data_IF_819676920162
#
_entry.id   IF_819676920162
#
_cell.length_a   1.000
_cell.length_b   1.000
_cell.length_c   1.000
_cell.angle_alpha   90.00
_cell.angle_beta   90.00
_cell.angle_gamma   90.00
#
_symmetry.space_group_name_H-M   'P 1'
#
loop_
_entity.id
_entity.type
_entity.pdbx_description
1 polymer ?
#
# COMPACT_ATOMS: atom_id res chain seq x y z
N UNK A 1 37.12 -47.54 15.71
CA UNK A 1 36.29 -46.49 15.97
C UNK A 1 37.03 -45.57 16.22
N UNK A 2 37.08 -44.67 14.96
CA UNK A 2 37.60 -43.20 14.76
C UNK A 2 35.97 -42.06 14.70
N UNK A 3 35.49 -41.27 15.52
CA UNK A 3 34.78 -40.64 15.74
C UNK A 3 34.87 -39.16 14.56
N UNK A 4 34.29 -39.50 14.11
CA UNK A 4 34.14 -37.72 12.87
C UNK A 4 33.23 -37.10 14.00
N UNK A 5 33.62 -35.34 14.50
CA UNK A 5 33.19 -34.84 14.98
C UNK A 5 32.79 -33.90 13.58
N UNK A 6 31.74 -33.88 13.21
CA UNK A 6 30.76 -33.11 12.56
C UNK A 6 30.91 -31.64 13.31
N UNK A 7 31.60 -30.53 12.80
CA UNK A 7 31.71 -29.27 12.42
C UNK A 7 30.43 -28.95 11.75
N UNK A 8 29.45 -28.95 12.49
CA UNK A 8 28.43 -27.94 12.11
C UNK A 8 28.39 -26.42 11.53
N UNK A 9 28.86 -26.05 10.68
CA UNK A 9 29.08 -24.51 10.12
C UNK A 9 28.38 -23.84 10.09
N UNK A 10 28.06 -23.37 11.01
CA UNK A 10 26.93 -21.98 11.53
C UNK A 10 26.94 -21.31 10.55
N UNK A 11 26.42 -21.61 8.73
CA UNK A 11 25.69 -20.82 7.63
C UNK A 11 25.31 -19.42 8.53
N UNK A 12 25.44 -18.43 7.93
CA UNK A 12 25.07 -17.04 8.97
C UNK A 12 23.60 -17.32 7.91
N UNK A 13 22.31 -16.99 8.35
CA UNK A 13 21.42 -16.34 7.99
C UNK A 13 21.49 -15.44 6.34
N UNK A 14 21.35 -15.83 5.55
CA UNK A 14 21.25 -15.32 4.46
C UNK A 14 20.01 -14.74 4.43
N UNK A 15 20.30 -13.05 4.27
CA UNK A 15 19.03 -12.49 4.53
C UNK A 15 18.87 -12.22 3.27
N UNK A 16 17.78 -12.64 2.51
CA UNK A 16 17.04 -12.42 1.41
C UNK A 16 16.73 -10.92 1.29
N UNK A 17 17.77 -10.18 0.65
CA UNK A 17 16.98 -8.90 0.20
C UNK A 17 16.44 -8.53 -0.92
N UNK A 18 15.47 -7.60 -1.30
CA UNK A 18 13.83 -8.17 -2.06
C UNK A 18 14.56 -8.25 -3.18
N UNK A 19 15.51 -8.01 -3.94
CA UNK A 19 16.25 -7.94 -5.51
C UNK A 19 17.25 -8.92 -5.57
N UNK A 20 17.51 -10.15 -4.77
CA UNK A 20 18.83 -11.32 -4.79
C UNK A 20 18.69 -11.34 -5.85
N UNK A 21 17.92 -11.98 -6.79
CA UNK A 21 18.04 -12.46 -8.01
C UNK A 21 18.07 -11.03 -8.70
N UNK A 22 18.19 -9.65 -9.14
CA UNK A 22 18.64 -9.23 -10.11
C UNK A 22 19.76 -8.13 -9.63
N UNK A 23 21.05 -8.72 -9.74
CA UNK A 23 22.34 -8.17 -9.50
C UNK A 23 22.32 -6.79 -10.03
N UNK A 24 21.76 -6.13 -10.85
CA UNK A 24 22.53 -4.79 -11.49
C UNK A 24 21.81 -3.54 -10.42
N UNK A 25 20.66 -3.95 -10.01
CA UNK A 25 19.22 -3.50 -8.68
C UNK A 25 20.08 -3.40 -7.76
N UNK A 26 20.40 -4.32 -7.28
CA UNK A 26 21.13 -5.00 -5.96
C UNK A 26 22.34 -3.98 -5.93
N UNK A 27 23.45 -3.98 -6.86
CA UNK A 27 24.77 -3.34 -6.69
C UNK A 27 24.02 -1.77 -7.02
N UNK A 28 23.28 -1.51 -7.37
CA UNK A 28 22.66 -0.13 -8.00
C UNK A 28 22.31 0.37 -5.91
N UNK A 29 21.43 -0.21 -5.53
CA UNK A 29 20.53 -0.04 -4.27
C UNK A 29 22.01 -0.01 -3.40
N UNK A 30 22.28 -1.04 -3.46
CA UNK A 30 23.94 -0.86 -2.24
C UNK A 30 25.03 0.63 -2.12
N UNK A 31 25.27 0.90 -4.11
CA UNK A 31 26.16 2.20 -3.86
C UNK A 31 25.20 3.53 -4.02
N UNK A 32 23.80 3.21 -3.22
CA UNK A 32 22.85 4.25 -3.08
C UNK A 32 23.06 4.60 -1.56
N UNK A 33 22.65 6.22 -1.10
CA UNK A 33 22.72 6.64 -0.28
C UNK A 33 21.90 5.43 0.61
N UNK A 34 22.05 5.10 1.73
CA UNK A 34 21.66 3.56 2.93
C UNK A 34 20.89 4.71 3.77
N UNK A 35 21.04 6.05 4.17
CA UNK A 35 20.17 6.88 4.89
C UNK A 35 18.73 7.04 4.06
N UNK A 36 18.72 7.56 3.08
CA UNK A 36 17.33 6.68 2.24
C UNK A 36 16.37 6.18 2.64
N UNK A 37 15.51 5.66 3.06
CA UNK A 37 13.98 5.11 3.56
C UNK A 37 13.73 3.96 2.82
N UNK A 38 13.77 4.52 1.26
CA UNK A 38 12.99 3.57 0.79
C UNK A 38 14.37 2.40 0.18
N UNK A 39 15.57 2.95 0.19
CA UNK A 39 16.74 2.04 -0.10
C UNK A 39 17.00 1.07 1.08
N UNK A 40 16.77 1.32 1.89
CA UNK A 40 16.69 0.93 3.54
C UNK A 40 15.90 -0.26 3.34
N UNK A 41 14.98 0.28 3.14
CA UNK A 41 13.48 -0.96 3.24
C UNK A 41 14.08 -1.93 2.10
N UNK A 42 14.18 -1.45 1.00
CA UNK A 42 14.68 -2.65 0.06
C UNK A 42 15.57 -3.59 -0.03
N UNK A 43 16.56 -2.87 0.54
CA UNK A 43 17.89 -3.76 0.85
C UNK A 43 17.91 -4.56 1.96
N UNK A 44 16.56 -4.61 2.74
CA UNK A 44 16.68 -5.49 4.17
C UNK A 44 15.14 -5.73 4.71
N UNK A 45 14.57 -6.13 3.05
CA UNK A 45 13.01 -6.85 3.01
C UNK A 45 12.44 -6.37 4.02
N UNK A 46 12.07 -5.16 4.29
CA UNK A 46 11.12 -4.97 5.16
C UNK A 46 10.14 -4.68 4.41
N UNK A 47 8.91 -4.54 5.38
CA UNK A 47 7.74 -4.26 4.67
C UNK A 47 7.60 -3.30 4.42
N UNK A 48 7.41 -2.43 2.77
CA UNK A 48 7.65 -1.63 2.26
C UNK A 48 6.31 -0.36 2.62
N UNK A 49 5.39 -0.67 3.43
CA UNK A 49 3.97 -0.14 3.80
C UNK A 49 3.89 -1.05 5.63
N UNK A 50 4.62 -0.59 6.08
CA UNK A 50 4.40 -1.08 7.38
C UNK A 50 3.68 -0.01 8.19
N UNK A 51 2.81 -0.61 9.08
CA UNK A 51 2.03 0.18 10.17
C UNK A 51 3.14 0.80 10.96
N UNK A 52 3.95 0.08 11.44
CA UNK A 52 4.99 0.59 12.21
C UNK A 52 5.98 1.51 11.41
N UNK A 53 6.35 2.97 11.48
CA UNK A 53 6.90 3.69 10.53
C UNK A 53 8.21 4.11 11.40
N UNK A 54 9.38 3.76 11.50
CA UNK A 54 10.46 4.27 11.62
C UNK A 54 11.82 2.80 10.90
N UNK A 55 12.58 2.49 10.32
CA UNK A 55 13.95 1.67 10.45
C UNK A 55 14.07 2.36 12.08
N UNK A 56 14.01 0.97 12.50
CA UNK A 56 14.52 2.10 14.04
C UNK A 56 15.39 0.32 15.08
N UNK A 57 16.12 0.97 16.20
CA UNK A 57 16.53 -0.15 16.79
C UNK A 57 15.11 -1.03 17.36
N UNK A 58 14.16 -0.95 17.48
CA UNK A 58 12.76 -1.34 17.95
C UNK A 58 12.25 -2.18 17.41
N UNK A 59 11.65 -3.54 17.70
CA UNK A 59 10.65 -4.28 17.29
C UNK A 59 9.07 -4.19 17.87
N UNK A 60 8.04 -4.25 17.46
CA UNK A 60 7.08 -4.02 18.01
C UNK A 60 6.49 -5.89 18.90
N UNK A 61 6.46 -5.95 20.25
CA UNK A 61 6.22 -6.41 20.87
C UNK A 61 4.85 -7.14 21.58
N UNK A 62 4.14 -5.95 21.60
CA UNK A 62 3.02 -5.67 21.43
C UNK A 62 1.95 -4.85 20.39
N UNK A 63 0.76 -5.20 19.81
CA UNK A 63 -0.04 -4.39 18.75
C UNK A 63 -0.98 -4.34 19.61
N UNK A 64 -1.74 -2.95 19.37
CA UNK A 64 -2.70 -2.52 19.99
C UNK A 64 -3.97 -2.67 18.39
N UNK A 65 -5.09 -2.59 18.78
CA UNK A 65 -6.36 -2.51 17.34
C UNK A 65 -6.79 -1.51 17.71
N UNK A 66 -7.14 -0.65 16.75
CA UNK A 66 -7.80 0.38 17.30
C UNK A 66 -9.34 -0.11 16.95
N UNK A 67 -9.87 0.52 18.64
CA UNK A 67 -11.42 0.59 18.58
C UNK A 67 -12.08 1.57 17.78
N UNK A 68 -12.88 0.81 16.42
CA UNK A 68 -13.69 1.43 15.09
C UNK A 68 -14.70 2.01 16.12
N UNK A 69 -15.21 3.20 16.30
CA UNK A 69 -16.10 3.70 16.76
C UNK A 69 -17.33 3.05 15.82
N UNK A 70 -18.64 2.53 16.65
CA UNK A 70 -19.78 1.85 15.74
C UNK A 70 -20.13 3.32 15.22
N UNK A 71 -20.55 4.46 15.63
CA UNK A 71 -20.92 5.59 14.83
C UNK A 71 -20.18 5.85 13.59
N UNK A 72 -18.90 5.46 13.75
CA UNK A 72 -18.48 5.88 11.80
C UNK A 72 -18.90 4.99 11.55
N UNK A 73 -18.52 3.32 11.71
CA UNK A 73 -18.83 2.39 10.85
C UNK A 73 -20.30 2.30 10.28
N UNK A 74 -21.29 3.20 11.03
CA UNK A 74 -22.55 3.05 10.17
C UNK A 74 -22.73 4.29 9.37
N UNK A 75 -22.07 5.32 9.78
CA UNK A 75 -21.58 6.44 8.68
C UNK A 75 -21.06 5.81 7.10
N UNK A 76 -20.48 4.94 7.89
CA UNK A 76 -19.46 4.15 6.79
C UNK A 76 -18.47 5.31 6.06
N UNK A 77 -17.89 5.67 7.51
CA UNK A 77 -16.72 6.57 6.99
C UNK A 77 -15.24 5.71 7.59
N UNK A 78 -14.41 6.07 6.66
CA UNK A 78 -13.32 4.75 6.68
C UNK A 78 -11.65 6.36 6.53
N UNK A 79 -10.58 5.80 7.50
CA UNK A 79 -9.60 6.14 7.15
C UNK A 79 -8.31 5.80 8.25
N UNK A 80 -7.65 6.75 8.51
CA UNK A 80 -6.08 6.50 9.53
C UNK A 80 -5.72 7.26 10.10
N UNK A 81 -4.75 6.91 10.89
CA UNK A 81 -4.62 8.03 12.04
C UNK A 81 -2.54 7.62 12.11
N UNK A 82 -2.12 8.31 11.89
CA UNK A 82 -0.73 8.15 12.10
C UNK A 82 0.08 8.88 13.31
N UNK A 83 0.51 7.95 14.54
CA UNK A 83 0.69 8.77 15.82
C UNK A 83 1.92 8.60 15.68
N UNK A 84 2.67 9.82 16.38
CA UNK A 84 4.17 10.06 16.59
C UNK A 84 4.35 9.65 18.27
N UNK A 85 5.45 8.81 18.93
CA UNK A 85 5.73 8.64 20.32
C UNK A 85 7.21 8.51 19.74
N UNK A 86 7.42 8.52 21.22
CA UNK A 86 8.65 7.86 22.10
C UNK A 86 9.22 6.76 22.65
N UNK A 87 9.84 5.32 22.45
CA UNK A 87 9.77 4.27 22.91
C UNK A 87 10.53 4.50 23.97
N UNK A 88 10.42 3.91 25.40
CA UNK A 88 11.06 4.22 26.60
C UNK A 88 11.84 2.86 26.87
N UNK A 89 13.08 2.85 27.72
CA UNK A 89 14.22 2.09 27.67
C UNK A 89 13.34 0.48 28.33
N UNK A 90 12.45 0.88 29.11
CA UNK A 90 11.13 -0.72 29.59
C UNK A 90 10.35 -1.24 27.90
N UNK A 91 10.57 -0.53 27.16
CA UNK A 91 9.59 -0.81 26.01
C UNK A 91 8.11 0.10 26.00
N UNK A 92 7.37 0.76 27.04
CA UNK A 92 6.73 1.25 27.33
C UNK A 92 7.07 2.76 26.27
N UNK A 93 5.59 3.04 25.67
CA UNK A 93 5.25 4.35 25.10
C UNK A 93 5.19 5.43 25.56
N UNK A 94 5.77 6.51 24.95
CA UNK A 94 5.05 8.03 26.08
C UNK A 94 5.13 9.14 24.58
N UNK A 95 4.83 10.39 25.07
CA UNK A 95 5.04 11.56 23.98
C UNK A 95 3.79 10.99 22.72
N UNK A 96 2.73 10.45 23.07
CA UNK A 96 1.93 10.18 21.72
C UNK A 96 1.34 11.42 21.54
N UNK A 97 1.55 11.95 20.06
CA UNK A 97 0.89 12.75 19.66
C UNK A 97 0.26 12.23 17.88
N UNK A 98 -0.77 13.09 17.12
CA UNK A 98 -0.86 13.20 16.20
C UNK A 98 -0.61 13.42 15.30
N UNK A 99 0.20 12.95 14.05
CA UNK A 99 1.19 13.43 12.77
C UNK A 99 0.49 13.18 11.85
N UNK A 100 -0.65 12.60 11.75
CA UNK A 100 -1.07 12.19 10.40
C UNK A 100 -2.46 11.95 10.66
N UNK A 101 -3.83 12.78 10.31
CA UNK A 101 -4.99 11.97 10.13
C UNK A 101 -5.92 12.34 9.23
N UNK A 102 -6.27 10.94 8.45
CA UNK A 102 -7.15 11.66 7.31
C UNK A 102 -8.33 10.31 7.33
N UNK A 103 -9.49 10.98 7.61
CA UNK A 103 -10.20 12.15 7.69
C UNK A 103 -9.92 12.54 8.72
N UNK A 104 -9.65 13.81 9.03
CA UNK A 104 -9.15 14.59 10.40
C UNK A 104 -10.51 14.15 11.29
N UNK A 105 -9.79 14.41 12.70
CA UNK A 105 -10.64 14.15 13.70
C UNK A 105 -11.50 12.85 13.81
N UNK A 106 -11.72 11.93 13.13
CA UNK A 106 -13.05 11.13 13.03
C UNK A 106 -12.40 10.11 14.30
N UNK A 107 -11.05 9.45 14.39
CA UNK A 107 -10.43 8.63 14.94
C UNK A 107 -9.49 9.12 15.68
N UNK A 108 -9.00 10.13 15.93
CA UNK A 108 -7.99 10.58 16.77
C UNK A 108 -7.46 10.29 17.95
N UNK A 109 -8.91 10.62 18.79
CA UNK A 109 -9.32 10.27 20.22
C UNK A 109 -8.83 8.75 20.55
N UNK A 110 -9.51 7.97 19.54
CA UNK A 110 -9.25 6.10 19.50
C UNK A 110 -7.60 5.91 19.41
N UNK A 111 -7.07 7.11 18.68
CA UNK A 111 -6.01 5.94 18.21
C UNK A 111 -4.74 6.50 19.01
N UNK A 112 -4.90 7.84 19.87
CA UNK A 112 -4.59 8.24 21.03
C UNK A 112 -4.35 7.59 22.39
N UNK A 113 -5.65 6.88 22.57
CA UNK A 113 -5.59 5.90 23.75
C UNK A 113 -5.15 4.81 23.14
N UNK A 114 -5.48 3.92 21.98
CA UNK A 114 -4.76 2.88 21.79
C UNK A 114 -3.19 2.39 21.78
N UNK A 115 -2.74 4.21 21.24
CA UNK A 115 -1.13 4.25 21.07
C UNK A 115 -0.37 4.19 22.46
N UNK A 116 -1.52 4.39 23.68
CA UNK A 116 -0.78 3.75 25.08
C UNK A 116 -0.24 2.49 25.55
N UNK A 117 -1.00 1.85 24.63
CA UNK A 117 -1.08 0.20 25.07
C UNK A 117 0.10 -0.25 24.42
N UNK A 118 1.06 0.38 22.93
CA UNK A 118 1.78 -0.21 22.29
C UNK A 118 3.38 -0.72 23.00
N UNK A 119 3.75 -1.48 22.98
CA UNK A 119 4.80 -1.90 23.63
C UNK A 119 6.20 -2.66 22.26
N UNK A 120 7.37 -2.57 22.28
CA UNK A 120 8.67 -2.52 21.48
C UNK A 120 10.02 -3.21 22.76
N UNK A 121 10.34 -3.78 21.93
CA UNK A 121 11.15 -4.24 21.90
C UNK A 121 12.63 -3.98 21.50
N UNK A 122 14.15 -4.15 22.12
CA UNK A 122 15.51 -3.99 20.97
C UNK A 122 15.42 -5.00 19.88
N UNK A 123 15.43 -4.55 19.00
CA UNK A 123 15.81 -5.16 17.94
C UNK A 123 17.07 -5.24 17.60
N UNK A 124 17.90 -6.96 18.54
CA UNK A 124 19.30 -6.64 18.30
C UNK A 124 19.85 -7.32 16.90
N UNK A 125 19.27 -7.16 15.99
CA UNK A 125 19.43 -7.22 14.57
C UNK A 125 19.79 -5.98 14.14
N UNK A 126 18.90 -4.95 14.50
CA UNK A 126 18.75 -3.71 13.88
C UNK A 126 20.40 -3.09 13.48
N UNK A 127 21.16 -3.13 12.65
CA UNK A 127 21.78 -2.01 12.46
C UNK A 127 21.55 -0.34 12.48
N UNK A 128 20.70 -0.43 12.88
CA UNK A 128 19.97 0.95 12.40
C UNK A 128 20.92 1.87 13.54
N UNK A 129 21.74 2.78 13.80
CA UNK A 129 22.32 3.78 14.45
C UNK A 129 21.88 5.43 13.95
N UNK A 130 20.37 6.05 14.23
CA UNK A 130 19.84 7.40 13.89
C UNK A 130 19.84 7.71 15.21
N UNK A 131 20.81 9.09 15.24
CA UNK A 131 20.39 10.07 16.86
C UNK A 131 19.02 10.72 16.50
N UNK A 132 18.18 10.08 15.50
CA UNK A 132 16.47 10.24 16.04
C UNK A 132 15.20 9.19 16.73
N UNK A 133 16.33 8.25 17.36
CA UNK A 133 15.84 6.95 18.36
C UNK A 133 14.35 7.27 18.93
N UNK A 134 14.17 8.86 19.55
CA UNK A 134 12.91 8.68 20.20
C UNK A 134 11.79 9.27 18.86
N UNK A 135 11.71 9.59 18.09
CA UNK A 135 10.65 9.87 16.99
C UNK A 135 9.58 8.53 16.30
N UNK A 136 9.41 7.71 16.91
CA UNK A 136 8.61 6.31 16.62
C UNK A 136 7.38 7.10 16.02
N UNK A 137 6.95 6.41 14.82
CA UNK A 137 5.22 6.60 14.52
C UNK A 137 4.12 5.00 14.25
N UNK A 138 3.25 5.07 14.15
CA UNK A 138 2.39 3.75 14.03
C UNK A 138 1.43 4.32 13.44
N UNK A 139 0.83 3.75 12.39
CA UNK A 139 -0.51 3.44 11.68
C UNK A 139 -1.53 2.65 12.17
N UNK A 140 -2.65 3.64 12.75
CA UNK A 140 -3.54 3.00 12.89
C UNK A 140 -4.77 3.05 11.56
N UNK A 141 -5.36 1.98 11.10
CA UNK A 141 -6.16 2.19 9.62
C UNK A 141 -7.44 1.44 10.57
N UNK A 142 -8.79 2.19 9.97
CA UNK A 142 -9.87 2.09 9.88
C UNK A 142 -10.61 1.65 8.55
N UNK A 143 -10.81 0.60 8.39
CA UNK A 143 -11.41 -0.16 6.96
C UNK A 143 -12.46 -0.54 7.40
N UNK A 144 -13.56 -0.25 6.55
CA UNK A 144 -14.46 -1.32 6.52
C UNK A 144 -14.81 -2.16 5.83
N UNK A 145 -15.83 -3.18 6.79
CA UNK A 145 -15.72 -4.25 5.88
C UNK A 145 -16.56 -4.21 4.66
N UNK A 146 -17.26 -4.89 3.66
CA UNK A 146 -17.57 -4.78 2.31
C UNK A 146 -18.55 -4.83 2.30
N UNK A 147 -19.35 -5.29 3.14
CA UNK A 147 -21.27 -4.58 3.39
C UNK A 147 -21.30 -3.33 3.90
N UNK A 148 -20.09 -2.70 4.82
CA UNK A 148 -20.28 -1.73 4.97
C UNK A 148 -19.90 -0.53 4.44
N UNK A 149 -19.44 -0.83 3.32
CA UNK A 149 -18.92 0.13 2.40
C UNK A 149 -20.26 0.88 1.47
N UNK A 150 -20.28 2.04 1.60
CA UNK A 150 -21.35 3.02 0.86
C UNK A 150 -21.57 3.17 -0.70
N UNK A 151 -21.18 2.05 -1.01
CA UNK A 151 -20.98 2.59 -2.58
C UNK A 151 -22.50 1.35 -3.22
N UNK A 152 -23.46 2.25 -3.91
CA UNK A 152 -24.76 1.51 -4.24
C UNK A 152 -24.18 0.03 -5.49
N UNK A 153 -24.70 -0.73 -5.04
CA UNK A 153 -24.32 -2.27 -6.06
C UNK A 153 -25.16 -1.86 -7.54
N UNK A 154 -25.46 -1.14 -7.66
CA UNK A 154 -26.03 -0.27 -9.43
C UNK A 154 -24.32 0.68 -9.99
N UNK A 155 -23.64 0.81 -9.13
CA UNK A 155 -22.08 1.64 -9.91
C UNK A 155 -21.78 0.04 -10.43
N UNK A 156 -21.50 -0.50 -9.60
CA UNK A 156 -20.80 -1.85 -10.44
C UNK A 156 -21.78 -2.60 -11.52
N UNK A 157 -23.31 -2.66 -11.43
CA UNK A 157 -23.71 -3.12 -12.86
C UNK A 157 -23.73 -1.83 -14.29
N UNK A 158 -23.37 -0.87 -13.70
CA UNK A 158 -23.02 0.22 -14.73
C UNK A 158 -21.48 -0.28 -15.39
N UNK A 159 -20.34 -0.30 -14.32
CA UNK A 159 -18.99 -1.07 -14.74
C UNK A 159 -19.25 -2.03 -15.41
N UNK A 160 -19.83 -3.31 -15.01
CA UNK A 160 -20.14 -4.57 -16.33
C UNK A 160 -20.79 -4.56 -17.49
N UNK A 161 -21.61 -3.46 -17.66
CA UNK A 161 -21.29 -3.12 -19.18
C UNK A 161 -20.73 -2.58 -19.47
N UNK A 162 -19.52 -1.99 -19.14
CA UNK A 162 -18.35 -1.02 -19.78
C UNK A 162 -17.31 -2.37 -20.19
N UNK A 163 -17.23 -3.62 -18.95
CA UNK A 163 -16.61 -4.72 -19.36
C UNK A 163 -17.04 -5.72 -20.30
N UNK A 164 -18.23 -5.46 -21.06
CA UNK A 164 -18.78 -6.34 -22.33
C UNK A 164 -19.25 -5.03 -23.60
N UNK A 165 -18.67 -4.67 -22.80
CA UNK A 165 -18.03 -3.24 -24.25
C UNK A 165 -19.43 -2.60 -24.42
N UNK A 166 -20.25 -2.02 -24.01
CA UNK A 166 -21.65 -1.26 -24.04
C UNK A 166 -21.78 0.23 -24.00
N UNK A 167 -20.35 0.57 -24.23
CA UNK A 167 -20.31 1.57 -23.63
C UNK A 167 -21.27 2.88 -23.27
N UNK A 168 -22.39 2.98 -24.76
CA UNK A 168 -23.66 4.09 -24.59
C UNK A 168 -24.91 3.25 -23.22
N UNK A 169 -24.81 1.95 -23.05
CA UNK A 169 -25.97 1.49 -22.20
C UNK A 169 -25.19 2.30 -20.89
N UNK A 170 -23.31 1.73 -20.65
CA UNK A 170 -22.98 2.30 -19.41
C UNK A 170 -22.97 3.72 -18.96
N UNK A 171 -22.89 4.90 -20.44
CA UNK A 171 -23.07 6.16 -20.37
C UNK A 171 -24.61 6.36 -19.54
N UNK A 172 -25.57 5.58 -20.24
CA UNK A 172 -26.99 6.21 -19.83
C UNK A 172 -26.92 5.28 -18.83
N UNK A 173 -26.66 4.23 -18.37
CA UNK A 173 -26.67 3.53 -16.59
C UNK A 173 -26.48 4.88 -15.83
N UNK A 174 -25.38 5.43 -15.72
CA UNK A 174 -24.66 6.40 -14.78
C UNK A 174 -25.11 7.78 -14.74
N UNK A 175 -24.91 8.26 -15.25
CA UNK A 175 -25.19 9.71 -15.74
C UNK A 175 -26.51 10.24 -15.19
N UNK A 176 -27.29 9.82 -15.31
CA UNK A 176 -28.74 10.42 -14.47
C UNK A 176 -28.94 9.67 -13.14
N UNK A 177 -27.47 9.25 -12.82
CA UNK A 177 -27.39 9.33 -11.26
C UNK A 177 -25.63 9.55 -10.46
N UNK A 178 -25.28 10.55 -10.97
CA UNK A 178 -24.22 11.47 -10.85
C UNK A 178 -24.23 11.86 -9.67
N UNK A 179 -26.60 12.65 -9.15
CA UNK A 179 -25.92 13.19 -8.26
C UNK A 179 -27.01 12.70 -7.24
N UNK A 180 -27.26 10.92 -7.46
CA UNK A 180 -27.48 9.98 -6.37
C UNK A 180 -26.17 9.22 -5.49
N UNK A 181 -24.66 9.56 -6.26
CA UNK A 181 -23.98 8.89 -5.24
C UNK A 181 -22.95 9.36 -6.18
N UNK A 182 -21.75 9.85 -5.67
CA UNK A 182 -20.29 10.25 -6.42
C UNK A 182 -19.90 8.59 -7.29
N UNK A 183 -19.66 7.43 -6.34
CA UNK A 183 -19.06 6.59 -7.60
C UNK A 183 -19.74 5.87 -8.70
N UNK A 184 -20.87 6.60 -8.99
CA UNK A 184 -21.30 6.56 -10.79
C UNK A 184 -20.52 7.18 -11.80
N UNK A 185 -19.79 8.50 -11.13
CA UNK A 185 -18.90 8.99 -12.07
C UNK A 185 -17.69 8.17 -12.28
N UNK A 186 -17.59 6.98 -11.74
CA UNK A 186 -16.60 5.97 -12.17
C UNK A 186 -16.79 5.16 -13.73
N UNK A 187 -18.25 4.24 -13.61
CA UNK A 187 -18.81 4.13 -14.79
C UNK A 187 -19.00 5.29 -16.11
N UNK A 188 -19.23 6.36 -15.60
CA UNK A 188 -19.67 7.48 -16.25
C UNK A 188 -18.21 7.62 -17.21
N UNK A 189 -17.06 7.86 -16.37
CA UNK A 189 -15.94 8.77 -16.98
C UNK A 189 -15.14 7.02 -17.69
N UNK A 190 -15.38 6.27 -17.51
CA UNK A 190 -14.71 4.95 -18.38
C UNK A 190 -15.95 4.96 -19.48
N UNK A 191 -16.83 5.21 -19.65
CA UNK A 191 -17.81 4.97 -20.49
C UNK A 191 -17.76 6.43 -21.67
N UNK A 192 -17.42 7.10 -21.22
CA UNK A 192 -16.77 8.27 -22.31
C UNK A 192 -15.52 7.98 -22.68
N UNK A 193 -14.05 7.59 -21.62
CA UNK A 193 -13.31 7.58 -22.12
C UNK A 193 -13.37 6.66 -23.40
N UNK A 194 -14.02 5.47 -23.13
CA UNK A 194 -14.05 4.33 -24.38
C UNK A 194 -14.67 5.19 -25.77
N UNK A 195 -15.83 6.04 -25.40
CA UNK A 195 -16.39 6.76 -26.13
C UNK A 195 -15.34 7.41 -26.89
N UNK A 196 -14.36 7.63 -26.82
CA UNK A 196 -13.42 8.56 -27.44
C UNK A 196 -12.74 10.38 -27.08
N UNK A 197 -14.02 10.20 -25.50
CA UNK A 197 -14.35 11.51 -24.59
C UNK A 197 -13.15 11.65 -23.77
N UNK A 198 -11.70 11.53 -23.80
CA UNK A 198 -10.90 11.14 -23.20
C UNK A 198 -10.26 11.57 -22.29
N UNK A 199 -10.51 13.46 -22.40
CA UNK A 199 -9.78 14.05 -21.65
C UNK A 199 -11.00 14.35 -20.75
N UNK A 200 -12.31 14.43 -21.29
CA UNK A 200 -13.73 14.77 -20.05
C UNK A 200 -13.62 13.64 -19.32
N UNK A 201 -13.26 12.36 -19.53
CA UNK A 201 -13.17 11.53 -18.29
C UNK A 201 -11.72 11.23 -17.35
N UNK A 202 -10.67 11.76 -18.03
CA UNK A 202 -9.67 12.13 -17.13
C UNK A 202 -10.03 13.04 -16.33
N UNK A 203 -10.29 14.35 -16.59
CA UNK A 203 -10.84 15.30 -15.53
C UNK A 203 -12.04 14.81 -14.86
N UNK A 204 -12.89 13.98 -14.55
CA UNK A 204 -14.27 13.34 -13.65
C UNK A 204 -13.50 12.94 -12.74
N UNK A 205 -12.26 11.81 -13.34
CA UNK A 205 -11.85 10.98 -12.09
C UNK A 205 -10.78 11.86 -11.63
N UNK A 206 -9.71 12.62 -12.20
CA UNK A 206 -8.78 13.25 -11.23
C UNK A 206 -9.43 14.65 -10.47
N UNK A 207 -10.94 14.66 -10.82
CA UNK A 207 -11.95 15.66 -9.96
C UNK A 207 -12.26 15.02 -8.78
N UNK A 208 -12.52 13.89 -8.88
CA UNK A 208 -13.25 12.84 -7.62
C UNK A 208 -12.35 12.20 -6.89
N UNK A 209 -10.90 11.94 -7.20
CA UNK A 209 -9.85 11.39 -6.31
C UNK A 209 -9.46 12.22 -5.35
N UNK A 210 -9.14 13.70 -5.73
CA UNK A 210 -9.23 14.78 -5.09
C UNK A 210 -10.52 15.60 -4.36
N UNK A 211 -11.52 15.67 -4.36
CA UNK A 211 -12.68 16.03 -3.93
C UNK A 211 -11.99 15.56 -2.20
N UNK A 212 -12.07 16.78 -1.67
CA UNK A 212 -11.75 16.57 -0.22
C UNK A 212 -13.29 16.59 0.77
N UNK A 213 -14.60 16.20 -0.52
CA UNK A 213 -15.34 15.97 0.15
C UNK A 213 -16.25 14.61 -0.03
N UNK A 214 -15.22 13.85 -0.96
CA UNK A 214 -15.69 12.19 -0.99
C UNK A 214 -14.94 11.31 0.00
N UNK A 215 -16.13 11.42 1.06
CA UNK A 215 -15.50 10.67 2.32
C UNK A 215 -15.25 8.64 2.04
N UNK A 216 -15.79 8.36 1.12
CA UNK A 216 -15.44 7.28 0.48
C UNK A 216 -14.15 6.61 -0.59
N UNK A 217 -13.26 6.16 0.76
CA UNK A 217 -11.83 5.53 0.35
C UNK A 217 -12.03 4.64 -0.91
N UNK A 218 -13.12 3.95 -0.74
CA UNK A 218 -13.26 2.65 -1.88
C UNK A 218 -13.77 3.13 -3.30
N UNK A 219 -14.50 4.30 -3.02
CA UNK A 219 -14.67 5.24 -4.45
C UNK A 219 -13.50 6.00 -5.22
N UNK A 220 -12.80 6.39 -4.57
CA UNK A 220 -11.23 6.79 -4.44
C UNK A 220 -10.50 5.94 -5.05
N UNK A 221 -10.50 4.72 -4.31
CA UNK A 221 -9.42 3.78 -4.69
C UNK A 221 -9.98 3.03 -6.21
N UNK A 222 -11.48 3.35 -6.52
CA UNK A 222 -12.12 2.47 -7.53
C UNK A 222 -11.16 3.41 -8.91
N UNK A 223 -11.23 4.81 -8.54
CA UNK A 223 -11.16 6.24 -9.33
C UNK A 223 -9.81 6.05 -9.82
N UNK A 224 -8.88 5.60 -8.64
CA UNK A 224 -7.10 5.80 -8.81
C UNK A 224 -7.26 4.41 -10.05
N UNK A 225 -7.00 3.29 -9.73
CA UNK A 225 -7.19 2.68 -10.22
C UNK A 225 -7.92 3.09 -12.15
N UNK A 226 -8.83 3.57 -12.06
CA UNK A 226 -9.45 3.86 -13.68
C UNK A 226 -8.55 4.98 -14.25
N UNK A 227 -8.26 5.97 -13.12
CA UNK A 227 -7.87 6.99 -13.70
C UNK A 227 -5.87 7.13 -14.40
N UNK A 228 -5.67 6.15 -13.17
CA UNK A 228 -4.23 5.87 -13.48
C UNK A 228 -3.56 5.08 -15.19
N UNK A 229 -4.48 4.11 -15.17
CA UNK A 229 -5.06 3.32 -16.89
C UNK A 229 -5.41 4.39 -17.75
N UNK A 230 -6.09 5.49 -17.66
CA UNK A 230 -6.15 5.79 -18.86
C UNK A 230 -5.26 7.30 -18.72
N UNK A 231 -4.61 7.42 -17.85
CA UNK A 231 -3.27 8.45 -17.66
C UNK A 231 -2.37 7.72 -18.66
N UNK A 232 -1.89 6.30 -17.91
CA UNK A 232 -0.64 5.22 -18.59
C UNK A 232 -1.12 5.64 -20.06
N UNK A 233 -2.37 5.00 -21.05
CA UNK A 233 -2.56 4.88 -21.90
C UNK A 233 -2.45 6.26 -22.87
N UNK A 234 -2.98 7.37 -22.02
CA UNK A 234 -2.46 8.27 -22.67
C UNK A 234 -1.02 8.99 -23.26
N UNK A 235 -0.16 8.42 -22.31
CA UNK A 235 1.08 8.46 -21.70
C UNK A 235 1.61 10.15 -21.07
N UNK A 236 0.52 10.05 -20.13
CA UNK A 236 0.26 11.04 -19.33
C UNK A 236 1.12 10.93 -17.92
N UNK A 237 2.71 10.49 -17.90
CA UNK A 237 2.91 9.94 -16.74
C UNK A 237 3.34 10.83 -16.01
N UNK A 238 3.40 11.71 -15.88
CA UNK A 238 3.84 13.26 -15.01
C UNK A 238 2.61 12.81 -14.57
N UNK A 239 1.74 12.89 -15.03
CA UNK A 239 0.18 13.25 -14.52
C UNK A 239 -0.33 12.34 -13.10
N UNK A 240 0.30 10.76 -13.61
CA UNK A 240 0.56 9.82 -12.59
C UNK A 240 1.04 10.25 -11.48
N UNK A 241 2.08 10.62 -11.60
CA UNK A 241 3.82 11.07 -10.80
C UNK A 241 2.87 11.60 -9.78
N UNK A 242 2.07 12.83 -10.04
CA UNK A 242 1.60 13.66 -9.43
C UNK A 242 0.51 13.12 -8.24
N UNK A 243 -0.22 12.03 -8.93
CA UNK A 243 -1.39 11.33 -7.92
C UNK A 243 -0.85 10.89 -6.99
N UNK A 244 0.41 10.32 -6.74
CA UNK A 244 1.32 9.49 -5.45
C UNK A 244 0.67 9.95 -4.32
N UNK A 245 0.75 11.35 -4.01
CA UNK A 245 0.02 11.53 -1.94
C UNK A 245 -1.36 10.90 -1.88
N UNK A 246 -1.97 10.81 -3.41
CA UNK A 246 -3.11 10.01 -2.61
C UNK A 246 -3.36 8.93 -3.29
N UNK A 247 -2.75 8.05 -3.92
CA UNK A 247 -2.77 7.14 -4.09
C UNK A 247 -2.09 6.16 -2.75
N UNK A 248 -0.83 6.82 -1.71
CA UNK A 248 -0.64 6.31 -0.98
C UNK A 248 -1.51 6.50 0.53
N UNK A 249 -2.23 7.81 0.21
CA UNK A 249 -4.02 7.92 1.39
C UNK A 249 -4.49 6.90 1.06
N UNK A 250 -5.34 6.51 -0.33
CA UNK A 250 -6.08 5.71 -0.11
C UNK A 250 -5.18 3.70 0.24
N UNK A 251 -4.16 3.74 -0.16
CA UNK A 251 -3.07 2.59 0.59
C UNK A 251 -3.59 2.50 1.66
N UNK A 252 -3.14 3.39 2.35
CA UNK A 252 -3.15 3.58 3.88
C UNK A 252 -4.38 2.91 4.94
N UNK A 253 -5.55 3.38 4.05
CA UNK A 253 -6.71 3.04 4.76
C UNK A 253 -6.97 1.43 4.22
N UNK A 254 -6.13 1.17 3.06
CA UNK A 254 -6.34 -0.54 2.89
C UNK A 254 -6.38 -0.58 1.26
N UNK A 255 -7.37 -1.39 0.39
CA UNK A 255 -7.34 -1.63 -0.92
C UNK A 255 -6.18 -1.51 -1.55
N UNK A 256 -4.84 -2.47 -0.97
CA UNK A 256 -4.30 -3.44 -1.84
C UNK A 256 -4.47 -3.82 -3.39
N UNK A 257 -5.82 -4.46 -3.25
CA UNK A 257 -6.14 -5.44 -4.29
C UNK A 257 -6.44 -4.36 -5.70
N UNK A 258 -7.59 -3.42 -5.33
CA UNK A 258 -7.82 -2.25 -5.98
C UNK A 258 -6.96 -1.78 -6.62
N UNK A 259 -6.07 -1.38 -5.50
CA UNK A 259 -4.83 -0.39 -5.91
C UNK A 259 -3.96 -0.79 -6.88
N UNK A 260 -3.77 -1.96 -6.94
CA UNK A 260 -2.48 -2.58 -8.26
C UNK A 260 -2.03 -2.03 -9.06
N UNK A 261 -2.80 -2.12 -10.18
CA UNK A 261 -2.60 -1.06 -11.57
C UNK A 261 -2.09 0.10 -10.89
N UNK A 262 -2.61 0.79 -9.95
CA UNK A 262 -2.38 2.59 -9.86
C UNK A 262 -1.16 2.33 -9.44
N UNK A 263 -0.24 1.68 -8.46
CA UNK A 263 0.72 1.61 -8.16
C UNK A 263 2.05 1.09 -9.14
N UNK A 264 1.50 -0.04 -9.79
CA UNK A 264 2.22 -0.38 -11.14
C UNK A 264 2.58 0.77 -12.00
N UNK A 265 1.30 1.39 -12.24
CA UNK A 265 1.54 2.12 -13.34
C UNK A 265 2.36 3.13 -12.93
N UNK A 266 2.27 3.66 -11.72
CA UNK A 266 3.01 4.86 -10.87
C UNK A 266 4.62 4.30 -10.52
N UNK A 267 4.50 3.21 -10.45
CA UNK A 267 6.64 2.67 -10.85
C UNK A 267 6.89 2.47 -12.11
N UNK A 268 6.02 2.48 -13.15
CA UNK A 268 6.79 2.22 -14.33
C UNK A 268 6.80 4.17 -14.69
N UNK A 269 6.09 4.75 -14.42
CA UNK A 269 6.43 5.93 -14.80
C UNK A 269 7.44 7.21 -13.91
N UNK A 270 7.90 6.75 -12.68
CA UNK A 270 8.77 7.22 -12.35
C UNK A 270 9.85 6.58 -12.26
N UNK A 271 9.96 5.71 -13.29
CA UNK A 271 11.11 5.19 -13.84
C UNK A 271 11.35 5.89 -15.16
N UNK A 272 10.36 6.32 -16.20
CA UNK A 272 10.79 7.01 -17.41
C UNK A 272 10.79 8.25 -16.51
N UNK A 273 10.48 8.69 -15.57
CA UNK A 273 10.98 10.20 -14.75
C UNK A 273 12.61 9.83 -14.40
N UNK A 274 13.26 8.96 -14.70
CA UNK A 274 14.36 8.71 -14.18
C UNK A 274 14.48 8.39 -12.66
N UNK A 275 13.43 8.27 -11.66
CA UNK A 275 13.33 8.44 -10.00
C UNK A 275 13.68 6.85 -9.96
N UNK A 276 14.74 6.39 -10.14
CA UNK A 276 14.89 4.93 -10.14
C UNK A 276 14.45 4.41 -8.80
N UNK A 277 14.38 5.14 -7.33
CA UNK A 277 14.63 4.10 -5.96
C UNK A 277 13.24 4.10 -6.12
N UNK A 278 12.55 4.99 -6.16
CA UNK A 278 10.73 5.66 -6.12
C UNK A 278 10.42 4.33 -7.05
N UNK A 279 10.59 4.27 -8.26
CA UNK A 279 10.35 3.09 -9.61
C UNK A 279 10.29 1.68 -8.46
N UNK A 280 11.51 1.34 -8.29
CA UNK A 280 11.85 0.07 -7.18
C UNK A 280 10.51 -0.40 -6.38
N UNK A 281 10.66 1.00 -5.52
CA UNK A 281 10.05 1.07 -4.33
C UNK A 281 8.73 0.41 -4.77
N UNK A 282 7.75 0.65 -6.07
CA UNK A 282 6.54 1.10 -5.95
C UNK A 282 6.12 -0.23 -6.78
N UNK A 283 7.44 -0.46 -7.88
CA UNK A 283 7.16 -1.87 -8.38
C UNK A 283 7.42 -3.08 -6.94
N UNK A 284 7.93 -3.13 -6.42
CA UNK A 284 8.48 -4.03 -5.50
C UNK A 284 7.02 -3.95 -4.33
N UNK A 285 6.55 -2.86 -4.14
CA UNK A 285 5.22 -3.16 -3.24
C UNK A 285 3.97 -3.92 -3.76
N UNK A 286 3.85 -3.26 -5.18
CA UNK A 286 2.98 -4.41 -6.39
C UNK A 286 3.36 -5.36 -6.55
N UNK A 287 3.95 -5.70 -6.29
CA UNK A 287 4.67 -7.55 -6.25
C UNK A 287 4.00 -8.40 -5.12
N UNK A 288 4.43 -7.41 -3.64
CA UNK A 288 4.23 -7.56 -2.38
C UNK A 288 2.47 -7.45 -2.20
N UNK A 289 1.81 -7.17 -2.84
CA UNK A 289 0.36 -7.22 -2.85
C UNK A 289 -0.77 -7.22 -3.82
N UNK A 290 0.54 -7.86 -4.77
CA UNK A 290 -0.59 -9.19 -5.59
C UNK A 290 -0.50 -10.55 -4.92
N UNK A 291 -0.16 -10.65 -3.65
CA UNK A 291 -0.01 -12.02 -3.09
C UNK A 291 0.36 -13.37 -3.26
N UNK A 292 0.90 -13.67 -4.25
CA UNK A 292 1.16 -14.19 -4.95
C UNK A 292 2.54 -15.31 -4.49
N UNK A 293 3.69 -14.58 -4.04
CA UNK A 293 4.84 -14.91 -3.35
C UNK A 293 5.06 -14.09 -1.94
N UNK A 294 4.23 -14.54 -1.13
CA UNK A 294 4.76 -13.88 0.33
C UNK A 294 6.26 -14.19 0.53
N UNK A 295 7.02 -13.57 0.81
CA UNK A 295 8.13 -14.06 1.85
C UNK A 295 8.04 -14.67 3.42
N UNK A 296 8.89 -15.50 3.53
CA UNK A 296 8.92 -16.07 5.05
C UNK A 296 9.26 -14.54 6.44
N UNK A 297 10.15 -13.86 5.67
CA UNK A 297 10.97 -12.47 6.36
C UNK A 297 9.98 -11.61 6.23
N UNK A 298 8.71 -11.51 5.77
CA UNK A 298 7.33 -10.21 5.89
C UNK A 298 7.09 -10.33 7.52
N UNK A 299 7.11 -11.69 7.90
CA UNK A 299 6.41 -11.88 9.14
C UNK A 299 6.95 -11.15 10.49
N UNK A 300 7.91 -10.79 10.23
CA UNK A 300 8.61 -9.59 11.68
C UNK A 300 7.34 -8.35 11.96
N UNK A 301 6.81 -7.67 11.05
CA UNK A 301 6.52 -6.50 11.74
C UNK A 301 4.80 -7.13 12.08
N UNK A 302 4.50 -7.92 11.97
CA UNK A 302 3.12 -8.33 12.78
C UNK A 302 2.93 -9.92 13.60
N UNK A 303 3.10 -9.56 14.90
CA UNK A 303 2.85 -11.26 15.11
C UNK A 303 1.83 -12.30 14.93
N UNK A 304 0.77 -11.77 14.08
CA UNK A 304 -0.64 -12.77 13.92
C UNK A 304 -0.01 -12.65 12.57
N UNK A 305 1.02 -11.90 11.64
CA UNK A 305 1.65 -12.71 10.39
C UNK A 305 2.44 -13.83 10.49
N UNK A 306 3.25 -13.88 11.67
CA UNK A 306 3.98 -15.08 11.74
C UNK A 306 2.92 -15.85 12.45
N UNK A 307 1.96 -16.17 12.89
CA UNK A 307 1.07 -16.75 13.55
C UNK A 307 -0.11 -17.89 12.13
N UNK A 308 -0.05 -16.48 11.33
CA UNK A 308 -1.17 -16.91 10.43
C UNK A 308 -0.21 -17.15 8.99
N UNK A 309 1.17 -17.35 8.93
CA UNK A 309 1.69 -17.84 8.21
C UNK A 309 1.99 -19.55 8.55
N UNK A 310 2.01 -20.06 9.22
CA UNK A 310 1.54 -21.49 10.03
C UNK A 310 0.29 -22.05 9.84
N UNK A 311 -0.55 -20.75 8.90
CA UNK A 311 -1.95 -20.99 8.83
C UNK A 311 -2.22 -20.70 7.05
N UNK A 312 -1.27 -19.75 6.80
CA UNK A 312 -1.66 -19.31 5.51
C UNK A 312 -1.31 -20.24 4.21
N UNK A 313 -0.90 -21.65 4.37
CA UNK A 313 -1.51 -22.78 3.20
C UNK A 313 -3.16 -23.21 4.00
N UNK A 314 -3.61 -21.99 4.66
CA UNK A 314 -5.30 -23.20 5.17
C UNK A 314 -5.99 -21.53 5.06
N UNK A 315 -5.75 -20.50 4.94
CA UNK A 315 -6.64 -19.17 4.24
C UNK A 315 -7.05 -19.14 3.01
N UNK A 316 -8.08 -19.25 2.44
CA UNK A 316 -9.01 -19.28 1.02
C UNK A 316 -9.31 -18.23 0.48
N UNK A 317 -9.11 -17.16 1.38
CA UNK A 317 -9.82 -15.92 1.19
C UNK A 317 -9.23 -14.58 0.18
N UNK A 318 -7.81 -14.88 -0.08
CA UNK A 318 -6.88 -14.19 -0.87
C UNK A 318 -6.39 -14.47 -2.07
N UNK A 319 -6.82 -14.13 -3.35
CA UNK A 319 -6.27 -14.09 -4.34
C UNK A 319 -5.08 -14.29 -4.79
N UNK A 320 -4.29 -14.76 -5.66
CA UNK A 320 -3.09 -14.44 -6.30
C UNK A 320 -3.17 -13.91 -7.84
N UNK A 321 -2.77 -12.51 -7.56
CA UNK A 321 -3.27 -11.75 -9.31
C UNK A 321 -1.87 -12.14 -9.82
N UNK A 322 -1.69 -13.26 -10.47
CA UNK A 322 -0.57 -13.80 -11.11
C UNK A 322 -0.28 -12.89 -12.43
N UNK A 323 -0.90 -12.62 -13.06
CA UNK A 323 -0.87 -11.43 -14.43
C UNK A 323 -0.16 -10.62 -14.03
N UNK A 324 -0.63 -9.82 -12.75
CA UNK A 324 0.29 -8.36 -12.63
C UNK A 324 1.94 -8.95 -11.83
N UNK A 325 1.47 -10.14 -11.13
CA UNK A 325 2.84 -10.36 -10.63
C UNK A 325 4.03 -10.54 -11.36
N UNK A 326 3.14 -11.24 -12.45
CA UNK A 326 4.36 -11.80 -13.68
C UNK A 326 5.11 -10.19 -14.49
N UNK A 327 3.83 -9.61 -14.85
CA UNK A 327 3.85 -8.26 -15.26
C UNK A 327 4.96 -7.51 -14.66
N UNK A 328 5.02 -7.53 -13.16
CA UNK A 328 5.83 -6.41 -12.31
C UNK A 328 7.40 -6.94 -12.47
N UNK A 329 7.23 -8.60 -12.11
CA UNK A 329 8.47 -9.27 -12.54
C UNK A 329 9.54 -9.07 -13.82
N UNK A 330 8.68 -9.02 -14.78
CA UNK A 330 9.19 -8.79 -16.06
C UNK A 330 9.57 -7.56 -16.45
N UNK A 331 9.09 -6.30 -15.74
CA UNK A 331 8.99 -4.68 -15.76
C UNK A 331 10.26 -5.01 -14.98
N UNK A 332 10.80 -5.48 -13.96
CA UNK A 332 11.93 -5.26 -12.94
C UNK A 332 13.44 -6.03 -13.63
N UNK A 333 12.96 -7.12 -14.58
CA UNK A 333 13.70 -7.78 -15.28
C UNK A 333 14.65 -7.05 -16.38
N UNK A 334 13.74 -6.31 -17.47
CA UNK A 334 13.77 -5.06 -17.80
C UNK A 334 14.49 -4.18 -17.00
N UNK A 335 13.97 -3.06 -16.33
CA UNK A 335 15.05 -2.29 -15.71
C UNK A 335 16.47 -2.85 -15.25
N UNK A 336 16.46 -4.23 -14.94
CA UNK A 336 17.93 -4.63 -14.30
C UNK A 336 18.39 -4.98 -15.72
N UNK A 337 18.30 -4.81 -16.25
CA UNK A 337 18.84 -5.14 -18.07
C UNK A 337 19.57 -3.63 -18.15
N UNK A 338 18.64 -2.97 -18.06
CA UNK A 338 19.06 -1.35 -18.43
C UNK A 338 20.11 -0.92 -17.32
N UNK A 339 19.93 -0.69 -15.91
CA UNK A 339 20.84 0.07 -15.28
C UNK A 339 21.99 -0.87 -15.24
#
# INVERSE_FOLDING_TARGET
MKYLIFLLSFLPAITLAAFNDYSNINSFLLNSDINNKKVYVLLNDKRLFSKDYHPSSFKRARDEYPRYPSSMIKKGIEGYVEIGFRVNTDGSTSDHRIIKSMPSNYFDENSLKEAKGLRYTKDPSSTYSSDTENNHKHRFTFNLPEGARKVPNGVFSCMELIYQDKFDQAKNCSENKLEIHSGYTIPFAMSLYYANEKKEAINLLNNLIKDPNEESFYVKALSASALTIFLFESELYDEIIKLEPFLIDIRKVGYEEPMLNAFYFLGVSLFYADKIIDSLFYLKLTQQDSNCKISVMNSNDDIKATKAQSLYRLLPEKNCYIDLFNRTENTLKAINNII
#
